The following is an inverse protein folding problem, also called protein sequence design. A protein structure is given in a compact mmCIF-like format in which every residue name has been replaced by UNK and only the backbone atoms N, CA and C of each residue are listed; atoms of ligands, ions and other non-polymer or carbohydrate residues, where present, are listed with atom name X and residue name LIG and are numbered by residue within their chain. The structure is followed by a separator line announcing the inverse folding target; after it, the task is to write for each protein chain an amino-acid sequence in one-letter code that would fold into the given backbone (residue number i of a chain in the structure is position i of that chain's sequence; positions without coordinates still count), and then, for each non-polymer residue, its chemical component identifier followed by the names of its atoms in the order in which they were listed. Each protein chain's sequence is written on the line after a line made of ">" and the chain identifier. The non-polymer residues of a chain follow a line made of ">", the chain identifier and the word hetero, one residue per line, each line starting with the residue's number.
data_IF_873674158081
#
_entry.id   IF_873674158081
#
_cell.length_a   1.000
_cell.length_b   1.000
_cell.length_c   1.000
_cell.angle_alpha   90.00
_cell.angle_beta   90.00
_cell.angle_gamma   90.00
#
_symmetry.space_group_name_H-M   'P 1'
#
loop_
_entity.id
_entity.type
_entity.pdbx_description
1 polymer ?
#
# COMPACT_ATOMS: atom_id res chain seq x y z
N UNK A 1 -9.92 -11.30 -7.37
CA UNK A 1 -8.90 -12.05 -7.83
C UNK A 1 -8.49 -12.72 -6.78
N UNK A 2 -8.46 -14.09 -6.77
CA UNK A 2 -7.70 -14.58 -5.67
C UNK A 2 -6.22 -15.28 -6.41
N UNK A 3 -5.12 -14.80 -5.41
CA UNK A 3 -3.64 -14.90 -4.96
C UNK A 3 -3.08 -16.29 -4.67
N UNK A 4 -1.86 -17.05 -4.75
CA UNK A 4 -1.62 -17.93 -4.18
C UNK A 4 -0.54 -17.56 -4.10
N UNK A 5 -0.12 -17.75 -2.64
CA UNK A 5 1.12 -17.35 -1.70
C UNK A 5 1.68 -18.86 -0.73
N UNK A 6 2.26 -19.79 -1.44
CA UNK A 6 3.08 -20.85 -0.78
C UNK A 6 1.19 -21.82 -1.11
N UNK A 7 1.27 -22.34 0.32
CA UNK A 7 -0.52 -23.11 -0.18
C UNK A 7 -1.15 -22.37 0.81
N UNK A 8 -1.20 -20.77 0.89
CA UNK A 8 -2.70 -20.62 1.30
C UNK A 8 -3.10 -19.38 0.27
N UNK A 9 -4.23 -18.96 -0.05
CA UNK A 9 -5.16 -18.27 -1.06
C UNK A 9 -5.64 -16.97 -0.46
N UNK A 10 -5.47 -15.74 -0.62
CA UNK A 10 -5.93 -14.52 -0.87
C UNK A 10 -6.40 -14.05 -1.80
N UNK A 11 -7.46 -13.41 -1.42
CA UNK A 11 -8.23 -12.00 -1.89
C UNK A 11 -8.26 -10.85 -1.65
N UNK A 12 -7.60 -10.13 -2.94
CA UNK A 12 -7.32 -8.65 -3.10
C UNK A 12 -8.29 -7.60 -1.86
N UNK A 13 -9.93 -8.44 -2.11
CA UNK A 13 -10.71 -8.20 -1.39
C UNK A 13 -10.86 -8.34 0.13
N UNK A 14 -10.09 -9.68 0.33
CA UNK A 14 -10.52 -9.72 1.73
C UNK A 14 -9.07 -9.01 2.62
N UNK A 15 -8.08 -8.41 1.96
CA UNK A 15 -7.13 -7.66 2.58
C UNK A 15 -7.28 -6.31 2.26
N UNK A 16 -8.19 -5.97 1.50
CA UNK A 16 -9.01 -4.54 1.34
C UNK A 16 -9.72 -4.46 2.71
N UNK A 17 -10.44 -5.30 3.03
CA UNK A 17 -11.25 -5.44 4.42
C UNK A 17 -10.70 -5.40 5.26
N UNK A 18 -9.54 -6.02 5.48
CA UNK A 18 -8.65 -6.27 6.93
C UNK A 18 -7.88 -5.29 7.00
N UNK A 19 -7.64 -4.37 5.70
CA UNK A 19 -7.09 -2.83 6.03
C UNK A 19 -8.34 -2.04 6.62
N UNK A 20 -9.22 -2.01 5.93
CA UNK A 20 -10.68 -1.06 6.55
C UNK A 20 -10.32 -1.08 7.80
N UNK A 21 -11.27 -2.19 8.61
CA UNK A 21 -11.51 -2.70 9.41
C UNK A 21 -10.26 -2.50 10.81
N UNK A 22 -9.31 -2.83 10.33
CA UNK A 22 -8.67 -2.78 11.75
C UNK A 22 -7.86 -1.59 11.27
N UNK A 23 -7.42 -0.91 10.38
CA UNK A 23 -6.55 0.68 10.30
C UNK A 23 -6.90 2.00 9.61
N UNK A 24 -7.88 1.64 8.99
CA UNK A 24 -9.07 2.52 8.66
C UNK A 24 -8.33 3.08 7.18
N UNK A 25 -7.84 2.01 6.56
CA UNK A 25 -7.01 2.22 5.63
C UNK A 25 -8.03 1.66 3.94
N UNK A 26 -8.54 2.89 3.42
CA UNK A 26 -9.56 2.47 2.62
C UNK A 26 -8.86 2.37 1.11
N UNK A 27 -9.29 1.57 0.56
CA UNK A 27 -9.09 1.00 -0.89
C UNK A 27 -9.67 1.90 -1.95
N UNK A 28 -9.05 3.00 -2.62
CA UNK A 28 -9.21 3.66 -4.03
C UNK A 28 -9.26 2.57 -5.28
N UNK A 29 -8.42 1.61 -5.50
CA UNK A 29 -8.58 1.15 -6.86
C UNK A 29 -7.45 -0.21 -6.65
N UNK A 30 -8.18 -1.03 -6.76
CA UNK A 30 -7.63 -2.81 -7.07
C UNK A 30 -6.77 -2.40 -8.52
N UNK A 31 -5.38 -2.77 -8.20
CA UNK A 31 -4.61 -2.62 -9.14
C UNK A 31 -3.99 -3.93 -9.44
N UNK A 32 -4.16 -5.12 -8.61
CA UNK A 32 -3.85 -6.46 -8.78
C UNK A 32 -4.09 -7.05 -10.16
N UNK A 33 -5.33 -6.54 -10.77
CA UNK A 33 -5.51 -7.40 -12.53
C UNK A 33 -4.51 -6.43 -13.57
N UNK A 34 -3.68 -5.58 -12.72
CA UNK A 34 -2.99 -4.97 -13.60
C UNK A 34 -1.59 -5.05 -13.90
N UNK A 35 -1.41 -5.85 -12.57
CA UNK A 35 0.14 -6.71 -12.59
C UNK A 35 0.39 -7.93 -13.47
N UNK A 36 -0.53 -8.58 -13.52
CA UNK A 36 -0.67 -9.72 -14.70
C UNK A 36 -0.54 -10.48 -13.91
N UNK A 37 -0.23 -10.77 -12.93
CA UNK A 37 0.82 -11.94 -12.13
C UNK A 37 -0.56 -12.63 -10.68
N UNK A 38 -0.42 -13.90 -11.22
CA UNK A 38 -1.01 -14.71 -9.82
C UNK A 38 -0.75 -14.94 -8.53
N UNK A 39 0.69 -14.23 -8.48
CA UNK A 39 1.38 -14.23 -6.70
C UNK A 39 1.33 -12.75 -6.49
N UNK A 40 0.79 -11.82 -7.05
CA UNK A 40 0.41 -10.60 -6.47
C UNK A 40 -0.42 -9.56 -6.15
N UNK A 41 -0.96 -9.12 -5.19
CA UNK A 41 -1.79 -8.11 -5.25
C UNK A 41 -1.05 -7.00 -4.75
N UNK A 42 -1.89 -5.86 -5.73
CA UNK A 42 -1.40 -4.47 -5.61
C UNK A 42 -3.05 -3.43 -5.07
N UNK A 43 -2.73 -2.94 -4.36
CA UNK A 43 -4.10 -1.62 -3.76
C UNK A 43 -3.28 -0.08 -3.99
N UNK A 44 -4.32 0.38 -4.63
CA UNK A 44 -4.25 1.78 -4.90
C UNK A 44 -5.20 2.37 -2.84
N UNK A 45 -4.53 3.19 -2.12
CA UNK A 45 -4.78 3.06 -1.12
C UNK A 45 -4.76 4.41 -0.37
N UNK A 46 -5.79 4.93 0.58
CA UNK A 46 -5.85 6.33 1.10
C UNK A 46 -6.08 6.19 2.76
N UNK A 47 -4.86 6.82 3.18
CA UNK A 47 -4.98 6.95 4.88
C UNK A 47 -5.87 8.60 5.03
N UNK A 48 -6.57 9.12 6.17
CA UNK A 48 -6.38 10.32 6.95
C UNK A 48 -5.20 10.68 7.16
N UNK A 49 -4.20 11.76 6.75
CA UNK A 49 -3.49 12.91 7.27
C UNK A 49 -3.92 12.98 9.18
N UNK A 50 -4.62 12.57 9.19
CA UNK A 50 -4.86 13.09 11.15
C UNK A 50 -4.26 11.67 11.52
N UNK A 51 -4.17 10.43 10.72
CA UNK A 51 -3.69 9.14 11.56
C UNK A 51 -2.04 9.14 11.82
N UNK A 52 -1.46 10.11 10.89
CA UNK A 52 -0.19 10.32 10.74
C UNK A 52 0.49 11.48 10.95
N UNK A 53 -0.34 12.08 11.06
CA UNK A 53 -0.06 13.74 11.89
C UNK A 53 -1.02 13.90 12.76
N UNK A 54 -0.84 14.07 14.00
CA UNK A 54 -2.22 14.62 14.94
C UNK A 54 -1.99 16.14 14.74
N UNK A 55 -1.89 16.82 13.94
CA UNK A 55 -1.44 18.35 13.33
C UNK A 55 -1.76 18.94 12.11
N UNK A 56 -1.67 20.08 11.99
CA UNK A 56 -1.83 20.53 10.49
C UNK A 56 -0.33 20.32 9.94
N UNK A 57 -0.02 20.54 8.79
CA UNK A 57 1.14 20.01 7.76
C UNK A 57 1.01 21.25 6.74
N UNK A 58 2.14 21.88 6.43
CA UNK A 58 2.44 22.64 5.35
C UNK A 58 2.95 21.63 4.22
N UNK A 59 2.36 21.76 3.15
CA UNK A 59 2.82 21.29 1.98
C UNK A 59 4.40 22.01 0.86
N UNK A 60 3.59 23.26 1.10
CA UNK A 60 4.86 24.20 0.63
C UNK A 60 6.34 23.90 1.19
N UNK A 61 6.74 23.03 2.16
CA UNK A 61 7.94 22.58 2.87
C UNK A 61 8.48 21.37 2.34
N UNK A 62 9.26 20.81 1.41
CA UNK A 62 9.41 19.44 0.78
C UNK A 62 9.97 18.59 1.88
N UNK A 63 10.56 19.25 2.82
CA UNK A 63 10.70 18.53 3.88
C UNK A 63 9.90 17.93 4.56
N UNK A 64 9.00 18.39 5.26
CA UNK A 64 7.98 18.27 5.84
C UNK A 64 6.65 16.95 5.51
N UNK A 65 7.09 17.94 3.81
CA UNK A 65 6.57 16.47 3.06
C UNK A 65 7.09 15.34 2.86
N UNK A 66 8.12 15.32 2.40
CA UNK A 66 8.70 13.96 2.31
C UNK A 66 8.81 13.25 3.62
N UNK A 67 8.74 13.79 5.03
CA UNK A 67 8.77 13.46 6.39
C UNK A 67 7.21 12.61 6.42
N UNK A 68 6.10 13.34 6.20
CA UNK A 68 5.26 12.83 5.92
C UNK A 68 4.72 11.82 5.27
N UNK A 69 5.11 11.50 4.20
CA UNK A 69 5.09 10.64 2.97
C UNK A 69 5.90 9.43 3.63
N UNK A 70 6.69 9.57 4.32
CA UNK A 70 7.86 8.74 5.18
C UNK A 70 7.59 7.89 6.20
N UNK A 71 6.85 8.61 6.92
CA UNK A 71 5.81 8.40 8.20
C UNK A 71 4.51 7.59 8.10
N UNK A 72 4.00 7.76 6.93
CA UNK A 72 2.51 7.35 6.04
C UNK A 72 3.25 5.84 5.75
N UNK A 73 4.55 5.80 5.25
CA UNK A 73 4.82 4.84 4.58
C UNK A 73 5.22 3.60 5.86
N UNK A 74 5.90 3.83 6.94
CA UNK A 74 6.13 3.60 8.22
C UNK A 74 4.83 2.91 8.92
N UNK A 75 3.76 3.61 8.64
CA UNK A 75 2.79 3.40 9.67
C UNK A 75 2.00 1.95 8.84
N UNK A 76 1.51 2.25 7.58
CA UNK A 76 1.46 1.31 6.69
C UNK A 76 1.88 -0.24 6.90
N UNK A 77 3.56 0.48 6.58
CA UNK A 77 4.09 -1.08 6.59
C UNK A 77 4.04 -2.18 7.88
N UNK A 78 3.97 -1.27 9.17
CA UNK A 78 4.01 -1.76 10.30
C UNK A 78 2.35 -2.48 10.83
N UNK A 79 1.39 -1.80 9.51
CA UNK A 79 -0.03 -2.25 10.22
C UNK A 79 -0.25 -3.31 8.98
N UNK A 80 0.82 -3.60 7.59
CA UNK A 80 0.71 -4.95 6.88
C UNK A 80 1.17 -5.69 7.87
N UNK A 81 2.78 -5.93 8.54
CA UNK A 81 2.86 -6.75 9.08
C UNK A 81 2.24 -7.32 9.94
N UNK A 82 1.51 -6.34 10.72
CA UNK A 82 0.83 -6.69 11.78
C UNK A 82 -0.83 -7.76 11.13
N UNK A 83 -0.58 -7.66 9.56
CA UNK A 83 -1.81 -8.60 9.11
C UNK A 83 -1.26 -9.88 9.43
N UNK A 84 -0.03 -10.15 9.26
CA UNK A 84 0.55 -11.82 9.13
C UNK A 84 0.24 -12.47 8.20
N UNK A 85 0.35 -11.84 6.70
CA UNK A 85 0.14 -12.15 5.45
C UNK A 85 1.04 -13.20 5.57
N UNK A 86 0.53 -14.90 5.59
CA UNK A 86 1.92 -15.69 5.08
C UNK A 86 2.39 -15.90 4.12
N UNK A 87 3.76 -16.33 3.72
CA UNK A 87 4.65 -16.40 2.97
C UNK A 87 4.46 -15.08 1.90
N UNK A 88 4.43 -14.25 2.33
CA UNK A 88 4.28 -12.47 1.40
C UNK A 88 5.29 -11.66 1.80
N UNK A 89 6.06 -10.77 0.98
CA UNK A 89 6.39 -9.37 1.22
C UNK A 89 5.77 -8.34 1.01
N UNK A 90 5.74 -7.40 1.62
CA UNK A 90 5.47 -6.21 0.97
C UNK A 90 5.84 -5.13 1.16
N UNK A 91 5.41 -3.98 -0.18
CA UNK A 91 5.79 -3.06 -0.39
C UNK A 91 5.13 -1.80 -0.30
N UNK A 92 5.69 -0.45 0.12
CA UNK A 92 4.42 0.43 0.04
C UNK A 92 5.44 1.61 -0.32
N UNK A 93 4.64 2.67 -0.86
CA UNK A 93 5.25 3.88 -1.41
C UNK A 93 3.87 4.83 -1.65
N UNK A 94 3.85 6.11 -0.42
CA UNK A 94 3.22 7.26 -0.47
C UNK A 94 3.79 8.12 -1.50
N UNK A 95 2.60 8.66 -2.35
CA UNK A 95 3.21 9.74 -3.70
C UNK A 95 2.50 10.79 -3.84
N UNK A 96 1.20 10.98 -3.41
CA UNK A 96 0.52 11.90 -3.43
C UNK A 96 -0.11 12.51 -2.42
N UNK A 97 -0.54 13.99 -1.49
CA UNK A 97 -1.09 13.79 -1.16
C UNK A 97 -2.73 14.95 -1.53
N UNK A 98 -3.74 14.41 -0.55
CA UNK A 98 -5.25 15.08 -1.56
C UNK A 98 -5.55 16.38 -0.35
N UNK A 99 -5.33 17.79 -0.68
CA UNK A 99 -5.60 18.48 0.18
C UNK A 99 -7.17 18.67 0.58
N UNK A 100 -7.96 18.23 0.00
CA UNK A 100 -9.26 18.37 -0.67
C UNK A 100 -10.28 17.36 0.42
N UNK A 101 -9.44 16.23 0.12
CA UNK A 101 -10.23 15.31 1.22
C UNK A 101 -9.43 14.96 2.28
N UNK A 102 -8.14 15.45 2.41
CA UNK A 102 -7.12 15.41 3.51
C UNK A 102 -6.63 14.07 3.74
N UNK A 103 -6.25 13.34 2.64
CA UNK A 103 -5.99 12.32 2.25
C UNK A 103 -4.77 11.93 2.05
N UNK A 104 -3.40 10.81 2.65
CA UNK A 104 -2.44 10.48 1.63
C UNK A 104 -2.78 9.37 0.98
N UNK A 105 -2.26 9.61 0.02
CA UNK A 105 -2.13 8.15 -1.16
C UNK A 105 -0.97 8.06 -1.35
N UNK A 106 -1.52 6.21 -1.67
CA UNK A 106 -0.35 5.48 -1.71
C UNK A 106 -0.46 4.27 -2.40
N UNK A 107 0.62 3.26 -2.95
CA UNK A 107 0.59 2.11 -3.57
C UNK A 107 0.87 1.57 -2.71
N UNK A 108 0.52 0.43 -2.30
CA UNK A 108 0.72 -1.11 -1.54
C UNK A 108 0.75 -2.21 -2.65
N UNK A 109 1.81 -3.16 -2.47
CA UNK A 109 2.06 -4.50 -3.06
C UNK A 109 2.31 -5.55 -2.36
N UNK A 110 1.71 -6.23 -2.31
CA UNK A 110 1.82 -7.92 -1.47
C UNK A 110 2.13 -9.15 -2.72
N UNK A 111 3.40 -9.80 -2.08
CA UNK A 111 3.93 -10.42 -2.97
C UNK A 111 4.07 -11.81 -2.68
N UNK A 112 4.27 -13.20 -3.32
CA UNK A 112 4.69 -14.22 -2.86
C UNK A 112 6.24 -13.90 -2.31
N UNK A 113 6.54 -14.55 -1.07
CA UNK A 113 8.02 -14.65 -0.84
C UNK A 113 9.42 -14.80 -1.96
N UNK A 114 8.84 -15.88 -2.31
CA UNK A 114 10.01 -16.40 -3.37
C UNK A 114 10.16 -15.36 -4.66
N UNK A 115 8.72 -15.03 -5.62
CA UNK A 115 9.22 -14.29 -6.53
C UNK A 115 9.31 -12.24 -6.02
N UNK A 116 9.05 -11.96 -4.75
CA UNK A 116 9.13 -11.06 -3.90
C UNK A 116 10.74 -10.54 -4.20
N UNK A 117 11.55 -11.38 -3.72
CA UNK A 117 12.82 -11.44 -3.67
C UNK A 117 13.43 -10.82 -5.41
N UNK A 118 12.72 -11.50 -6.51
CA UNK A 118 13.23 -11.50 -7.50
C UNK A 118 12.64 -9.97 -8.24
N UNK A 119 11.20 -10.12 -8.39
CA UNK A 119 10.89 -9.38 -8.98
C UNK A 119 10.01 -8.07 -8.70
N UNK A 120 9.88 -7.84 -6.91
CA UNK A 120 8.84 -7.16 -6.30
C UNK A 120 9.04 -5.11 -6.83
N UNK A 121 10.95 -5.21 -7.22
CA UNK A 121 11.19 -4.13 -7.44
C UNK A 121 10.66 -3.76 -8.66
N UNK A 122 10.94 -4.46 -9.86
CA UNK A 122 10.22 -4.29 -10.96
C UNK A 122 8.70 -4.30 -11.45
N UNK A 123 7.96 -5.11 -10.73
CA UNK A 123 6.37 -4.77 -10.55
C UNK A 123 6.02 -3.61 -9.88
N UNK A 124 6.33 -3.34 -8.63
CA UNK A 124 6.29 -1.94 -8.29
C UNK A 124 6.57 -0.65 -8.98
N UNK A 125 7.66 -0.94 -9.48
CA UNK A 125 8.32 0.38 -10.51
C UNK A 125 6.85 0.83 -11.71
N UNK A 126 6.49 -0.46 -12.49
CA UNK A 126 5.79 -0.47 -13.31
C UNK A 126 4.09 0.34 -12.48
N UNK A 127 4.41 -0.57 -11.62
CA UNK A 127 3.05 0.21 -10.58
C UNK A 127 2.88 1.60 -10.27
N UNK A 128 4.28 2.54 -9.86
CA UNK A 128 4.13 3.60 -9.83
C UNK A 128 4.74 4.22 -10.86
N UNK A 129 4.42 4.22 -12.07
CA UNK A 129 4.64 4.50 -12.98
C UNK A 129 3.54 4.96 -14.09
N UNK A 130 2.82 3.63 -13.97
CA UNK A 130 1.01 3.61 -13.93
C UNK A 130 0.30 5.06 -13.28
N UNK A 131 0.17 4.74 -12.23
CA UNK A 131 -0.59 5.64 -11.10
C UNK A 131 -0.01 6.25 -10.06
N UNK A 132 1.22 6.97 -10.69
CA UNK A 132 1.86 8.52 -10.06
C UNK A 132 1.14 9.36 -11.57
#
# INVERSE_FOLDING_TARGET
>A
MYQIFGDEIYSSLDISSLLKKNYDIDTITDLTKSTSREDTIALKCSIDIEKIMGCGFDMTDIKQFEDVMTKCESYVDESMTSLKVKYSLHKIRAYKYDQISQKIIFIVCIMYIESARKKMNDVFKRLLKNND
#
